data_IF_966608159632
#
_entry.id   IF_966608159632
#
_cell.length_a   1.000
_cell.length_b   1.000
_cell.length_c   1.000
_cell.angle_alpha   90.00
_cell.angle_beta   90.00
_cell.angle_gamma   90.00
#
_symmetry.space_group_name_H-M   'P 1'
#
loop_
_entity.id
_entity.type
_entity.pdbx_description
1 polymer ?
#
# COMPACT_ATOMS: atom_id res chain seq x y z
N UNK A 1 -17.60 8.81 -5.23
CA UNK A 1 -16.42 8.14 -5.11
C UNK A 1 -16.13 7.29 -3.94
N UNK A 2 -16.20 5.71 -4.16
CA UNK A 2 -15.88 5.06 -3.31
C UNK A 2 -14.38 5.38 -2.44
N UNK A 3 -14.89 5.15 -1.20
CA UNK A 3 -13.67 5.68 -0.40
C UNK A 3 -12.33 4.50 -0.29
N UNK A 4 -12.71 3.30 -0.84
CA UNK A 4 -11.74 2.11 -1.67
C UNK A 4 -11.37 2.72 -2.63
N UNK A 5 -12.07 3.39 -3.37
CA UNK A 5 -11.57 3.39 -4.79
C UNK A 5 -10.42 4.79 -4.71
N UNK A 6 -10.95 5.70 -4.02
CA UNK A 6 -9.99 6.92 -3.47
C UNK A 6 -8.37 6.57 -3.21
N UNK A 7 -8.43 5.77 -2.38
CA UNK A 7 -7.42 4.74 -1.98
C UNK A 7 -6.59 3.96 -2.57
N UNK A 8 -6.80 3.58 -3.02
CA UNK A 8 -6.39 2.46 -4.49
C UNK A 8 -5.69 3.15 -5.36
N UNK A 9 -6.74 4.64 -6.11
CA UNK A 9 -5.93 5.50 -6.64
C UNK A 9 -4.69 6.20 -5.82
N UNK A 10 -4.94 6.49 -5.15
CA UNK A 10 -3.69 7.17 -4.40
C UNK A 10 -2.43 6.23 -3.96
N UNK A 11 -2.54 5.39 -3.71
CA UNK A 11 -1.76 3.58 -3.69
C UNK A 11 -1.19 4.04 -5.32
N UNK A 12 -1.60 4.04 -6.41
CA UNK A 12 -1.49 3.53 -7.46
C UNK A 12 -0.42 4.73 -7.64
N UNK A 13 -0.82 6.12 -7.10
CA UNK A 13 0.21 7.22 -7.53
C UNK A 13 1.40 6.94 -6.66
N UNK A 14 1.79 6.02 -5.87
CA UNK A 14 2.99 6.20 -4.81
C UNK A 14 3.93 5.06 -5.71
N UNK A 15 3.34 3.81 -5.51
CA UNK A 15 4.55 2.51 -6.37
C UNK A 15 3.46 2.41 -7.45
N UNK A 16 2.45 2.21 -8.18
CA UNK A 16 1.76 2.00 -9.18
C UNK A 16 0.85 0.66 -9.44
N UNK A 17 -0.23 0.44 -10.26
CA UNK A 17 -0.88 0.06 -10.52
C UNK A 17 -1.14 -1.49 -9.77
N UNK A 18 0.04 -2.22 -9.58
CA UNK A 18 -0.27 -3.50 -9.21
C UNK A 18 0.75 -3.74 -7.84
N UNK A 19 1.14 -2.88 -7.90
CA UNK A 19 1.67 -2.60 -6.31
C UNK A 19 0.79 -3.15 -4.96
N UNK A 20 -0.38 -2.87 -4.99
CA UNK A 20 -1.06 -2.48 -4.05
C UNK A 20 -1.64 -3.99 -3.50
N UNK A 21 -1.83 -4.79 -4.71
CA UNK A 21 -1.96 -6.51 -4.77
C UNK A 21 -1.23 -7.34 -4.24
N UNK A 22 0.30 -6.79 -4.69
CA UNK A 22 1.53 -7.88 -3.64
C UNK A 22 1.44 -7.70 -2.43
N UNK A 23 1.08 -6.24 -1.57
CA UNK A 23 1.73 -6.59 -0.74
C UNK A 23 0.15 -6.78 0.59
N UNK A 24 -1.37 -6.54 -0.42
CA UNK A 24 -2.38 -5.88 0.57
C UNK A 24 -2.30 -7.31 1.39
N UNK A 25 -2.11 -8.55 1.44
CA UNK A 25 -2.26 -9.79 2.38
C UNK A 25 -0.62 -9.62 3.42
N UNK A 26 0.28 -9.24 3.23
CA UNK A 26 1.20 -8.94 4.00
C UNK A 26 0.93 -8.79 5.27
N UNK A 27 1.33 -9.69 6.19
CA UNK A 27 1.01 -9.10 7.67
C UNK A 27 1.42 -8.35 8.43
N UNK A 28 2.95 -8.34 8.05
CA UNK A 28 4.01 -7.38 8.83
C UNK A 28 4.46 -6.04 8.10
N UNK A 29 4.64 -4.89 8.93
CA UNK A 29 4.75 -3.15 8.01
C UNK A 29 5.94 -4.12 7.09
N UNK A 30 7.05 -4.74 7.67
CA UNK A 30 7.95 -5.03 7.98
C UNK A 30 8.63 -5.92 6.27
N UNK A 31 7.37 -6.29 6.15
CA UNK A 31 6.94 -7.55 5.32
C UNK A 31 7.33 -6.85 3.66
N UNK A 32 6.13 -6.20 4.07
CA UNK A 32 5.26 -4.60 3.01
C UNK A 32 6.71 -3.79 2.16
N UNK A 33 7.73 -2.89 3.41
CA UNK A 33 8.71 -2.58 3.22
C UNK A 33 9.80 -3.20 2.34
N UNK A 34 10.19 -4.85 2.71
CA UNK A 34 10.99 -5.50 1.84
C UNK A 34 10.52 -5.85 0.69
N UNK A 35 9.37 -6.12 0.24
CA UNK A 35 9.00 -6.33 -0.80
C UNK A 35 9.12 -5.18 -1.86
N UNK A 36 8.83 -4.02 -1.28
CA UNK A 36 8.32 -2.66 -2.39
C UNK A 36 9.85 -2.58 -2.31
N UNK A 37 11.14 -2.61 -1.27
CA UNK A 37 12.26 -2.55 -1.76
C UNK A 37 12.82 -3.17 -2.87
N UNK A 38 12.43 -4.23 -3.06
CA UNK A 38 13.15 -5.31 -3.44
C UNK A 38 12.72 -4.57 -5.39
N UNK A 39 11.09 -4.83 -5.21
CA UNK A 39 10.84 -4.39 -6.88
C UNK A 39 10.90 -2.42 -7.08
N UNK A 40 10.75 -1.91 -6.28
CA UNK A 40 10.96 -0.21 -6.19
C UNK A 40 11.98 0.56 -6.09
N UNK A 41 13.31 -0.18 -6.43
CA UNK A 41 14.71 0.07 -5.80
C UNK A 41 15.03 1.05 -7.01
N UNK A 42 15.74 2.56 -6.16
CA UNK A 42 15.60 3.44 -5.17
C UNK A 42 14.35 3.90 -4.50
N UNK A 43 13.88 3.04 -3.29
CA UNK A 43 12.64 3.31 -2.66
C UNK A 43 12.71 4.34 -1.60
N UNK A 44 12.20 5.62 -1.80
CA UNK A 44 11.76 6.29 -1.07
C UNK A 44 11.44 6.30 0.11
N UNK A 45 11.69 6.13 1.92
CA UNK A 45 10.88 5.74 2.52
C UNK A 45 10.17 6.87 3.32
N UNK A 46 9.59 7.68 2.74
CA UNK A 46 8.56 8.61 3.34
C UNK A 46 7.17 7.99 1.97
N UNK A 47 7.81 8.03 0.77
CA UNK A 47 6.48 7.34 0.27
C UNK A 47 5.99 5.74 0.75
N UNK A 48 6.86 5.09 1.72
CA UNK A 48 6.42 4.00 1.72
C UNK A 48 5.57 4.05 3.26
N UNK A 49 6.48 4.47 3.76
CA UNK A 49 5.19 5.28 5.16
C UNK A 49 3.82 5.29 5.05
N UNK A 50 3.47 6.75 3.59
CA UNK A 50 2.50 6.93 3.36
C UNK A 50 1.66 5.80 2.52
N UNK A 51 2.44 4.71 1.90
CA UNK A 51 1.40 3.60 1.04
C UNK A 51 1.10 2.56 2.19
N UNK A 52 1.98 2.42 3.69
CA UNK A 52 1.70 1.67 4.05
C UNK A 52 0.53 2.45 5.16
N UNK A 53 0.27 3.49 5.11
CA UNK A 53 -0.81 4.29 5.92
C UNK A 53 -1.96 4.14 5.08
N UNK A 54 -2.30 3.90 3.72
CA UNK A 54 -3.39 3.49 2.84
C UNK A 54 -3.50 2.11 2.93
N UNK A 55 -2.71 1.08 3.01
CA UNK A 55 -2.93 -0.23 2.82
C UNK A 55 -3.83 -0.59 4.21
N UNK A 56 -3.13 0.11 5.95
CA UNK A 56 -4.20 0.47 6.79
C UNK A 56 -5.07 0.34 6.63
N UNK A 57 -5.43 1.75 6.15
CA UNK A 57 -7.10 2.31 5.90
C UNK A 57 -7.70 1.42 5.18
N UNK A 58 -7.68 0.99 3.84
CA UNK A 58 -8.26 -0.69 3.27
C UNK A 58 -8.17 -1.54 4.04
N UNK A 59 -7.01 -2.40 4.80
CA UNK A 59 -7.46 -3.08 5.82
C UNK A 59 -8.56 -2.86 6.26
N UNK A 60 -8.70 -1.49 7.26
CA UNK A 60 -9.74 -1.09 8.22
C UNK A 60 -10.87 -1.38 7.63
N UNK A 61 -11.39 -0.56 5.96
CA UNK A 61 -12.27 -0.73 5.90
C UNK A 61 -12.74 -1.86 4.74
N UNK A 62 -12.35 -2.97 4.35
CA UNK A 62 -12.28 -4.65 4.05
C UNK A 62 -12.90 -5.68 5.65
N UNK A 63 -11.93 -4.87 6.46
CA UNK A 63 -12.79 -5.76 7.75
C UNK A 63 -13.82 -4.60 8.49
N UNK A 64 -14.07 -4.24 8.40
CA UNK A 64 -14.98 -3.01 8.99
C UNK A 64 -16.23 -2.80 8.19
N UNK A 65 -17.01 -4.03 8.13
CA UNK A 65 -18.31 -4.38 8.26
C UNK A 65 -18.71 -5.80 9.28
#
# INVERSE_FOLDING_TARGET
>A
MDQIEMLVEQAHGLFGETSIFEVFDLPGHQEIIQTLTEFYRPVDVGKVDQYIAIINQLRTLANGA
#
